data_IF_381703801698
#
_entry.id   IF_381703801698
#
_cell.length_a   1.000
_cell.length_b   1.000
_cell.length_c   1.000
_cell.angle_alpha   90.00
_cell.angle_beta   90.00
_cell.angle_gamma   90.00
#
_symmetry.space_group_name_H-M   'P 1'
#
loop_
_entity.id
_entity.type
_entity.pdbx_description
1 polymer ?
#
# COMPACT_ATOMS: atom_id res chain seq x y z
N UNK A 1 -13.68 -1.71 -18.21
CA UNK A 1 -13.40 -0.51 -19.32
C UNK A 1 -13.48 1.24 -18.82
N UNK A 2 -14.91 1.18 -17.68
CA UNK A 2 -15.50 2.63 -17.19
C UNK A 2 -14.28 2.82 -16.12
N UNK A 3 -13.88 1.90 -15.11
CA UNK A 3 -12.99 2.17 -14.05
C UNK A 3 -11.51 2.53 -14.45
N UNK A 4 -11.31 2.18 -15.66
CA UNK A 4 -9.90 2.17 -15.68
C UNK A 4 -9.87 3.79 -16.54
N UNK A 5 -10.72 4.29 -17.39
CA UNK A 5 -10.94 5.59 -17.74
C UNK A 5 -10.93 6.17 -16.69
N UNK A 6 -12.25 6.63 -16.21
CA UNK A 6 -12.37 6.92 -14.40
C UNK A 6 -11.13 7.29 -14.02
N UNK A 7 -10.14 6.21 -13.85
CA UNK A 7 -9.13 6.59 -13.09
C UNK A 7 -8.16 7.68 -13.85
N UNK A 8 -7.69 7.07 -15.16
CA UNK A 8 -6.80 7.99 -16.26
C UNK A 8 -7.62 9.77 -16.06
N UNK A 9 -8.68 9.84 -15.69
CA UNK A 9 -9.54 11.52 -15.46
C UNK A 9 -8.88 11.65 -14.39
N UNK A 10 -8.98 11.05 -13.56
CA UNK A 10 -8.76 11.46 -11.98
C UNK A 10 -7.52 11.54 -11.93
N UNK A 11 -6.36 10.50 -12.44
CA UNK A 11 -4.91 10.93 -12.51
C UNK A 11 -4.48 12.24 -13.28
N UNK A 12 -4.81 12.19 -14.68
CA UNK A 12 -4.65 13.16 -15.63
C UNK A 12 -4.78 14.50 -15.34
N UNK A 13 -6.22 14.84 -14.33
CA UNK A 13 -6.41 15.89 -13.66
C UNK A 13 -5.37 16.35 -12.59
N UNK A 14 -5.23 15.28 -11.64
CA UNK A 14 -4.12 15.55 -10.40
C UNK A 14 -2.74 15.92 -10.79
N UNK A 15 -1.96 15.54 -12.21
CA UNK A 15 -0.98 15.37 -12.45
C UNK A 15 -1.14 17.13 -13.31
N UNK A 16 -1.90 17.26 -14.14
CA UNK A 16 -1.90 18.35 -14.46
C UNK A 16 -2.28 19.84 -13.24
N UNK A 17 -3.17 19.37 -12.33
CA UNK A 17 -2.66 20.52 -10.88
C UNK A 17 -1.18 20.25 -10.66
N UNK A 18 -0.65 19.44 -10.55
CA UNK A 18 0.59 19.28 -9.90
C UNK A 18 1.94 19.79 -10.54
N UNK A 19 1.29 19.77 -12.23
CA UNK A 19 2.38 20.56 -12.83
C UNK A 19 2.37 22.12 -13.12
N UNK A 20 0.51 22.77 -12.86
CA UNK A 20 0.42 23.72 -13.05
C UNK A 20 0.94 24.26 -11.55
N UNK A 21 0.84 23.87 -10.79
CA UNK A 21 1.01 24.92 -9.49
C UNK A 21 2.85 24.51 -9.58
N UNK A 22 3.80 23.49 -9.38
CA UNK A 22 5.44 23.59 -9.74
C UNK A 22 5.35 24.54 -10.57
N UNK A 23 5.10 24.83 -11.59
CA UNK A 23 5.19 25.60 -12.79
C UNK A 23 4.78 27.14 -11.76
N UNK A 24 3.90 27.54 -11.46
CA UNK A 24 3.90 28.99 -10.44
C UNK A 24 4.75 29.12 -9.44
N UNK A 25 5.15 27.67 -8.85
CA UNK A 25 6.26 28.26 -7.57
C UNK A 25 7.18 28.49 -8.34
N UNK A 26 7.81 27.58 -9.09
CA UNK A 26 8.98 28.30 -10.04
C UNK A 26 9.47 29.62 -10.60
N UNK A 27 8.29 30.55 -10.46
CA UNK A 27 8.10 31.70 -10.77
C UNK A 27 8.67 32.67 -10.23
N UNK A 28 8.26 32.61 -9.05
CA UNK A 28 7.91 33.10 -7.54
C UNK A 28 9.20 32.77 -6.63
N UNK A 29 10.00 31.67 -6.92
CA UNK A 29 10.95 31.25 -6.22
C UNK A 29 11.42 32.24 -5.32
N UNK A 30 12.47 33.07 -5.71
CA UNK A 30 12.93 34.16 -4.74
C UNK A 30 11.97 34.95 -4.96
N UNK A 31 10.94 35.42 -5.12
CA UNK A 31 10.13 36.53 -4.97
C UNK A 31 9.11 35.98 -3.60
N UNK A 32 8.51 35.35 -3.61
CA UNK A 32 7.16 34.84 -2.71
C UNK A 32 7.44 33.12 -2.24
N UNK A 33 8.18 33.16 -1.02
CA UNK A 33 8.79 32.08 -0.19
C UNK A 33 7.58 31.07 0.29
N UNK A 34 6.66 32.10 0.37
CA UNK A 34 5.49 31.54 1.29
C UNK A 34 4.33 30.98 0.24
N UNK A 35 4.41 31.92 -0.98
CA UNK A 35 3.67 30.94 -1.90
C UNK A 35 4.03 29.56 -2.48
N UNK A 36 5.15 29.49 -2.33
CA UNK A 36 6.02 28.23 -2.89
C UNK A 36 6.11 27.40 -1.99
N UNK A 37 6.02 27.57 -0.50
CA UNK A 37 6.11 26.45 0.52
C UNK A 37 4.47 25.85 0.04
N UNK A 38 3.20 26.95 0.42
CA UNK A 38 1.88 25.94 -0.33
C UNK A 38 1.68 25.81 -1.45
N UNK A 39 2.33 26.16 -2.21
CA UNK A 39 2.47 25.04 -4.12
C UNK A 39 3.22 24.00 -3.49
N UNK A 40 4.21 23.62 -2.75
CA UNK A 40 4.74 22.37 -2.51
C UNK A 40 3.76 21.61 -1.70
N UNK A 41 3.31 22.19 -0.30
CA UNK A 41 2.15 21.60 0.45
C UNK A 41 0.92 20.90 -0.70
N UNK A 42 0.92 21.31 -1.34
CA UNK A 42 -0.87 20.95 -1.87
C UNK A 42 -0.45 20.35 -3.21
N UNK A 43 0.96 19.78 -3.38
CA UNK A 43 1.56 18.97 -4.97
C UNK A 43 1.49 17.67 -3.57
N UNK A 44 2.14 18.19 -2.46
CA UNK A 44 2.46 16.83 -1.72
C UNK A 44 0.88 16.42 -1.45
N UNK A 45 -0.04 16.73 -1.33
CA UNK A 45 -1.57 16.21 -0.47
C UNK A 45 -1.84 15.37 -1.76
N UNK A 46 -2.05 16.77 -3.32
CA UNK A 46 -2.91 15.95 -4.49
C UNK A 46 -2.02 14.49 -4.69
N UNK A 47 -0.36 14.36 -4.52
CA UNK A 47 -0.21 13.46 -5.00
C UNK A 47 -0.13 11.89 -3.96
N UNK A 48 -0.46 12.30 -2.91
CA UNK A 48 -0.80 11.37 -1.72
C UNK A 48 -2.10 10.90 -2.10
N UNK A 49 -2.90 11.60 -2.34
CA UNK A 49 -4.64 11.38 -2.40
C UNK A 49 -4.78 10.38 -3.74
N UNK A 50 -4.02 10.67 -4.81
CA UNK A 50 -3.93 10.02 -6.03
C UNK A 50 -3.31 8.55 -6.05
N UNK A 51 -2.25 8.56 -4.84
CA UNK A 51 -1.58 7.16 -4.70
C UNK A 51 -2.65 6.59 -4.26
N UNK A 52 -3.24 6.77 -2.96
CA UNK A 52 -4.59 6.19 -2.52
C UNK A 52 -5.38 5.97 -3.16
N UNK A 53 -6.25 6.55 -4.34
CA UNK A 53 -7.14 6.28 -5.00
C UNK A 53 -6.49 4.92 -5.98
N UNK A 54 -5.41 5.22 -6.52
CA UNK A 54 -4.95 4.04 -7.29
C UNK A 54 -4.68 2.64 -6.44
N UNK A 55 -3.89 2.54 -5.28
CA UNK A 55 -3.86 1.71 -4.36
C UNK A 55 -5.69 1.06 -4.32
N UNK A 56 -6.33 1.89 -3.99
CA UNK A 56 -7.50 0.72 -3.61
C UNK A 56 -8.43 0.67 -4.95
N UNK A 57 -8.21 1.11 -5.83
CA UNK A 57 -8.93 0.71 -7.45
C UNK A 57 -7.85 -0.71 -7.81
N UNK A 58 -6.84 -0.66 -7.46
CA UNK A 58 -5.88 -1.99 -7.72
C UNK A 58 -6.45 -3.13 -6.83
N UNK A 59 -6.57 -2.51 -5.33
CA UNK A 59 -7.38 -3.41 -4.70
C UNK A 59 -8.71 -3.91 -5.37
N UNK A 60 -9.28 -3.25 -5.78
CA UNK A 60 -10.98 -3.74 -6.28
C UNK A 60 -10.26 -4.80 -7.59
N UNK A 61 -10.12 -4.43 -8.44
CA UNK A 61 -9.47 -5.32 -9.53
C UNK A 61 -8.74 -6.39 -9.04
N UNK A 62 -7.88 -6.85 -8.11
CA UNK A 62 -7.57 -7.90 -7.50
C UNK A 62 -8.70 -8.88 -6.69
N UNK A 63 -9.70 -8.03 -6.49
CA UNK A 63 -10.73 -9.05 -6.08
C UNK A 63 -11.82 -9.19 -7.09
N UNK A 64 -11.90 -8.77 -7.88
CA UNK A 64 -12.92 -8.87 -8.75
C UNK A 64 -12.22 -10.19 -9.84
N UNK A 65 -10.73 -10.53 -9.78
CA UNK A 65 -9.93 -11.66 -10.36
C UNK A 65 -9.68 -12.94 -9.71
N UNK A 66 -10.06 -12.30 -8.42
CA UNK A 66 -10.38 -14.04 -7.49
C UNK A 66 -11.57 -14.42 -7.76
N UNK A 67 -12.56 -14.25 -8.58
CA UNK A 67 -14.11 -14.85 -8.77
C UNK A 67 -13.43 -15.96 -9.77
N UNK A 68 -12.82 -16.00 -10.60
CA UNK A 68 -11.87 -17.01 -11.26
C UNK A 68 -10.55 -17.20 -10.67
N UNK A 69 -10.84 -18.82 -10.59
CA UNK A 69 -9.99 -19.98 -10.54
C UNK A 69 -8.55 -19.82 -11.33
N UNK A 70 -7.36 -19.56 -11.06
CA UNK A 70 -6.13 -19.75 -11.90
C UNK A 70 -4.75 -19.11 -11.30
N UNK A 71 -4.95 -17.60 -10.44
CA UNK A 71 -4.13 -16.55 -10.01
C UNK A 71 -3.61 -16.33 -8.33
N UNK A 72 -3.85 -17.53 -7.89
CA UNK A 72 -3.67 -16.95 -6.46
C UNK A 72 -2.35 -16.00 -6.14
N UNK A 73 -2.35 -15.04 -6.25
CA UNK A 73 -1.39 -13.84 -5.99
C UNK A 73 -0.24 -14.37 -4.92
N UNK A 74 0.68 -13.71 -4.68
CA UNK A 74 1.89 -14.25 -3.65
C UNK A 74 1.48 -14.38 -2.44
N UNK A 75 2.08 -15.93 -2.10
CA UNK A 75 2.20 -16.54 -0.95
C UNK A 75 2.56 -15.91 0.06
N UNK A 76 2.42 -17.25 1.02
CA UNK A 76 3.31 -16.31 2.73
C UNK A 76 5.33 -16.89 2.01
N UNK A 77 5.20 -17.61 1.09
CA UNK A 77 6.46 -17.86 0.56
C UNK A 77 7.59 -16.43 0.07
N UNK A 78 6.32 -15.45 -0.76
CA UNK A 78 6.58 -13.70 -0.98
C UNK A 78 6.85 -12.98 0.46
N UNK A 79 6.47 -13.40 1.49
CA UNK A 79 6.66 -12.83 2.70
C UNK A 79 7.59 -11.85 3.30
N UNK A 80 8.80 -12.48 2.63
CA UNK A 80 10.02 -11.75 3.50
C UNK A 80 10.42 -10.56 2.31
N UNK A 81 10.23 -10.90 1.24
CA UNK A 81 10.10 -9.75 -0.45
C UNK A 81 9.27 -8.36 0.56
N UNK A 82 7.86 -8.68 1.12
CA UNK A 82 7.20 -7.76 2.13
C UNK A 82 8.00 -7.22 2.73
N UNK A 83 8.15 -7.74 3.89
CA UNK A 83 8.92 -7.14 5.18
C UNK A 83 10.10 -6.28 4.68
N UNK A 84 10.98 -6.78 3.78
CA UNK A 84 12.23 -6.22 3.35
C UNK A 84 11.64 -4.89 2.74
N UNK A 85 10.52 -4.62 2.09
CA UNK A 85 10.09 -3.27 1.51
C UNK A 85 8.90 -2.50 1.86
N UNK A 86 8.35 -2.78 3.57
CA UNK A 86 7.55 -1.81 3.79
C UNK A 86 7.48 -0.62 4.64
N UNK A 87 8.97 -0.50 4.56
CA UNK A 87 8.65 0.74 5.01
C UNK A 87 8.77 0.89 6.76
N UNK A 88 8.36 -0.06 7.42
CA UNK A 88 8.52 0.07 8.89
C UNK A 88 9.09 -1.11 9.51
N UNK A 89 9.89 -0.87 10.42
CA UNK A 89 10.58 -1.81 10.89
C UNK A 89 9.64 -3.32 11.53
N UNK A 90 9.75 -4.46 11.11
CA UNK A 90 9.21 -5.77 11.48
C UNK A 90 9.90 -7.10 12.15
N UNK A 91 9.12 -7.40 13.34
CA UNK A 91 9.67 -8.45 13.89
C UNK A 91 9.15 -9.34 13.49
N UNK A 92 9.13 -10.24 13.00
CA UNK A 92 8.43 -11.70 12.15
C UNK A 92 9.42 -12.58 13.00
N UNK A 93 8.00 -13.52 13.55
CA UNK A 93 7.99 -14.71 13.94
C UNK A 93 7.29 -15.53 13.20
N UNK A 94 7.46 -16.70 13.22
CA UNK A 94 6.47 -17.82 12.49
C UNK A 94 6.56 -18.78 13.89
N UNK A 95 5.38 -19.80 14.10
CA UNK A 95 5.44 -21.32 15.05
C UNK A 95 4.70 -22.36 13.70
N UNK A 96 5.88 -23.28 13.37
CA UNK A 96 5.33 -23.96 12.01
C UNK A 96 5.55 -23.48 10.88
N UNK A 97 5.19 -24.32 9.44
CA UNK A 97 5.88 -24.14 8.61
C UNK A 97 4.91 -23.46 7.69
N UNK A 98 5.07 -22.19 7.56
CA UNK A 98 4.07 -21.21 6.73
C UNK A 98 4.10 -21.83 5.24
N UNK A 99 5.07 -23.00 4.54
CA UNK A 99 5.08 -23.64 3.42
C UNK A 99 3.67 -24.59 3.64
N UNK A 100 3.72 -24.87 4.89
CA UNK A 100 2.59 -26.11 5.02
C UNK A 100 0.73 -25.49 4.43
N UNK A 101 0.77 -24.29 4.36
CA UNK A 101 -0.66 -23.60 4.43
C UNK A 101 -0.75 -23.78 2.87
N UNK A 102 -2.49 -24.28 2.93
CA UNK A 102 -2.55 -24.26 1.48
C UNK A 102 -2.71 -23.29 0.29
N UNK A 103 -2.21 -23.32 -0.79
CA UNK A 103 -1.89 -21.96 -1.64
C UNK A 103 -3.08 -20.94 -1.37
N UNK A 104 -4.70 -21.40 -1.36
CA UNK A 104 -5.41 -19.96 -1.28
C UNK A 104 -5.93 -19.41 -0.29
N UNK A 105 -5.53 -20.30 0.91
CA UNK A 105 -5.29 -19.96 2.84
C UNK A 105 -3.78 -18.78 2.59
N UNK A 106 -3.07 -19.52 2.35
CA UNK A 106 -1.83 -18.30 1.99
C UNK A 106 -1.20 -17.06 1.46
N UNK A 107 -2.34 -17.44 0.05
CA UNK A 107 -2.74 -15.97 -0.53
C UNK A 107 -3.48 -14.96 0.44
N UNK A 108 -4.30 -15.34 0.71
CA UNK A 108 -5.17 -14.76 1.54
C UNK A 108 -4.19 -13.93 2.45
N UNK A 109 -3.73 -14.88 3.20
CA UNK A 109 -2.57 -14.38 4.81
C UNK A 109 -2.37 -13.27 4.54
N UNK A 110 -1.16 -13.50 2.86
CA UNK A 110 -0.22 -12.49 2.46
C UNK A 110 -1.03 -11.55 2.35
N UNK A 111 -1.90 -11.14 1.94
CA UNK A 111 -2.75 -10.15 1.69
C UNK A 111 -3.28 -9.77 2.64
N UNK A 112 -3.92 -9.90 3.98
CA UNK A 112 -4.29 -9.90 5.46
C UNK A 112 -2.65 -8.66 5.68
N UNK A 113 -1.38 -9.32 5.51
CA UNK A 113 -0.37 -9.27 6.44
C UNK A 113 -0.01 -7.56 5.50
N UNK A 114 -0.21 -7.90 4.09
CA UNK A 114 0.20 -6.88 3.38
C UNK A 114 -0.83 -5.55 3.82
N UNK A 115 -1.95 -5.49 3.98
CA UNK A 115 -2.99 -4.55 4.36
C UNK A 115 -2.83 -3.88 5.80
N UNK A 116 -2.41 -5.05 6.98
CA UNK A 116 -1.94 -4.95 8.01
C UNK A 116 -0.58 -3.94 8.35
N UNK A 117 0.71 -4.07 7.23
CA UNK A 117 1.60 -2.96 7.02
C UNK A 117 1.31 -2.09 6.93
N UNK A 118 0.58 -1.96 5.62
CA UNK A 118 0.26 -0.81 4.68
C UNK A 118 -0.55 0.46 6.42
N UNK A 119 -1.86 -0.41 6.65
CA UNK A 119 -2.05 0.51 7.94
C UNK A 119 -0.72 1.17 8.66
N UNK A 120 -0.25 0.01 9.55
CA UNK A 120 0.75 0.05 10.39
C UNK A 120 1.74 1.62 9.63
N UNK A 121 1.71 1.88 8.84
CA UNK A 121 2.75 2.43 7.79
C UNK A 121 1.98 3.67 7.60
N UNK A 122 0.74 3.52 7.47
CA UNK A 122 -0.06 5.38 7.22
C UNK A 122 -0.38 5.75 8.90
N UNK A 123 -1.14 5.03 9.70
CA UNK A 123 -1.39 5.40 11.06
C UNK A 123 -0.18 4.86 12.57
N UNK A 124 0.46 4.23 12.12
CA UNK A 124 1.26 3.34 13.03
C UNK A 124 2.41 5.08 14.21
N UNK A 125 2.81 4.48 15.01
CA UNK A 125 3.53 5.65 15.90
C UNK A 125 4.93 5.30 14.84
N UNK A 126 5.04 6.66 14.40
CA UNK A 126 6.49 6.76 13.72
C UNK A 126 7.67 6.42 14.17
N UNK A 127 7.99 5.36 13.37
CA UNK A 127 9.71 4.39 13.83
C UNK A 127 9.06 3.01 15.27
N UNK A 128 8.04 3.04 15.67
CA UNK A 128 7.79 1.85 16.31
C UNK A 128 7.95 0.76 15.59
N UNK A 129 8.54 -0.19 16.11
CA UNK A 129 8.27 -1.77 15.56
C UNK A 129 6.78 -2.68 15.14
N UNK A 130 6.63 -2.87 14.59
CA UNK A 130 5.44 -3.81 14.12
C UNK A 130 5.89 -5.30 14.68
N UNK A 131 4.68 -6.02 15.40
CA UNK A 131 5.29 -7.35 15.12
C UNK A 131 4.70 -7.72 14.77
N UNK A 132 5.23 -8.89 13.67
CA UNK A 132 3.98 -10.19 12.81
C UNK A 132 4.02 -11.28 13.49
N UNK A 133 3.33 -12.10 13.99
CA UNK A 133 3.25 -13.80 14.47
C UNK A 133 2.26 -14.34 13.18
N UNK A 134 2.69 -15.51 13.01
CA UNK A 134 2.30 -16.55 12.32
C UNK A 134 2.38 -17.58 13.25
N UNK A 135 1.18 -18.47 13.51
CA UNK A 135 0.73 -19.90 14.00
C UNK A 135 0.24 -20.28 12.54
N UNK A 136 1.19 -21.59 12.42
CA UNK A 136 0.79 -22.43 11.73
C UNK A 136 -0.20 -23.94 12.46
N UNK A 137 -1.23 -23.86 12.53
CA UNK A 137 -1.26 -25.46 13.39
C UNK A 137 -2.41 -26.06 12.11
N UNK A 138 -2.98 -27.49 12.74
CA UNK A 138 -3.08 -28.64 11.76
C UNK A 138 -4.66 -27.86 10.56
N UNK A 139 -5.28 -27.32 11.43
CA UNK A 139 -6.71 -26.85 10.87
C UNK A 139 -6.66 -25.35 10.74
N UNK A 140 -5.83 -24.32 11.42
CA UNK A 140 -5.75 -23.07 11.32
C UNK A 140 -4.75 -22.50 11.20
N UNK A 141 -4.78 -21.22 10.84
CA UNK A 141 -3.70 -20.35 10.46
C UNK A 141 -4.05 -19.02 11.00
N UNK A 142 -2.91 -18.73 12.31
CA UNK A 142 -3.50 -17.57 13.26
C UNK A 142 -2.27 -16.38 12.51
N UNK A 143 -2.73 -15.31 12.39
CA UNK A 143 -2.17 -14.20 12.00
C UNK A 143 -2.17 -12.95 13.21
N UNK A 144 -0.82 -12.56 14.06
CA UNK A 144 -1.18 -11.18 14.83
C UNK A 144 -0.03 -10.30 14.03
N UNK A 145 -0.72 -9.38 14.08
CA UNK A 145 0.10 -7.92 14.01
C UNK A 145 -0.13 -6.71 15.35
N UNK A 146 0.68 -6.45 15.86
CA UNK A 146 0.59 -5.65 16.45
C UNK A 146 1.56 -4.50 16.47
N UNK A 147 1.35 -3.08 16.28
CA UNK A 147 1.79 -1.56 16.53
C UNK A 147 2.11 -0.93 17.31
#
# INVERSE_FOLDING_TARGET
>A
NRLARELHDSVGHALSAVTLQAGAARRVLDRDPEFVRQALTAIEETTRRTVGELDAVLGLLRQDTDGSDGLAGPGLDALGGLLARCGVPVRYTADGDPGAVPGPVSAEAYRIVQEGLSNALRHGVPGAPVRLRLGVGPRELTIVLDS
#
